data_IF_537097539143
#
_entry.id   IF_537097539143
#
_cell.length_a   1.000
_cell.length_b   1.000
_cell.length_c   1.000
_cell.angle_alpha   90.00
_cell.angle_beta   90.00
_cell.angle_gamma   90.00
#
_symmetry.space_group_name_H-M   'P 1'
#
loop_
_entity.id
_entity.type
_entity.pdbx_description
1 polymer ?
#
# COMPACT_ATOMS: atom_id res chain seq x y z
N UNK A 1 12.01 -23.88 27.23
CA UNK A 1 11.31 -22.58 27.99
C UNK A 1 12.11 -21.72 26.89
N UNK A 2 13.18 -21.43 26.54
CA UNK A 2 14.07 -20.61 26.50
C UNK A 2 13.67 -20.36 24.41
N UNK A 3 13.79 -21.58 24.05
CA UNK A 3 13.60 -21.26 22.31
C UNK A 3 11.99 -20.61 22.30
N UNK A 4 11.44 -20.72 23.55
CA UNK A 4 10.14 -19.91 22.64
C UNK A 4 10.05 -18.90 22.82
N UNK A 5 10.81 -18.08 23.86
CA UNK A 5 11.07 -16.97 24.60
C UNK A 5 11.85 -15.97 23.30
N UNK A 6 12.63 -16.65 22.71
CA UNK A 6 13.67 -16.65 21.59
C UNK A 6 12.79 -16.38 20.30
N UNK A 7 12.28 -16.90 20.07
CA UNK A 7 10.75 -16.88 18.71
C UNK A 7 10.08 -15.27 19.43
N UNK A 8 9.60 -15.03 20.33
CA UNK A 8 8.78 -14.55 20.95
C UNK A 8 9.77 -13.27 20.68
N UNK A 9 10.89 -12.87 21.16
CA UNK A 9 11.65 -11.80 21.24
C UNK A 9 11.96 -11.39 19.62
N UNK A 10 12.16 -12.37 18.65
CA UNK A 10 12.78 -12.07 17.27
C UNK A 10 10.98 -11.82 16.45
N UNK A 11 10.40 -12.33 16.97
CA UNK A 11 8.67 -11.97 16.25
C UNK A 11 9.06 -10.51 16.80
N UNK A 12 8.78 -10.35 18.07
CA UNK A 12 8.98 -8.63 18.55
C UNK A 12 9.67 -7.75 18.07
N UNK A 13 10.98 -8.59 17.70
CA UNK A 13 12.13 -7.14 17.04
C UNK A 13 11.69 -7.11 15.66
N UNK A 14 11.29 -8.05 14.56
CA UNK A 14 10.70 -7.73 13.41
C UNK A 14 9.20 -6.68 13.55
N UNK A 15 8.66 -7.26 14.33
CA UNK A 15 7.15 -6.04 14.76
C UNK A 15 8.25 -4.45 15.31
N UNK A 16 8.73 -4.54 15.78
CA UNK A 16 8.82 -3.35 16.18
C UNK A 16 9.75 -2.50 15.19
N UNK A 17 10.94 -2.91 14.23
CA UNK A 17 11.14 -3.01 12.82
C UNK A 17 10.20 -2.15 11.47
N UNK A 18 9.29 -2.97 11.99
CA UNK A 18 8.12 -2.82 11.07
C UNK A 18 7.18 -1.27 11.58
N UNK A 19 6.85 -1.17 12.91
CA UNK A 19 6.37 -0.69 13.58
C UNK A 19 6.85 0.79 13.21
N UNK A 20 8.14 1.10 13.29
CA UNK A 20 9.00 2.45 13.38
C UNK A 20 8.86 3.38 12.27
N UNK A 21 8.46 3.12 11.30
CA UNK A 21 7.87 3.57 9.80
C UNK A 21 6.45 3.78 10.09
N UNK A 22 5.81 3.48 10.96
CA UNK A 22 4.33 3.72 10.81
C UNK A 22 3.48 4.74 11.12
N UNK A 23 4.32 6.49 11.39
CA UNK A 23 3.07 7.35 12.14
C UNK A 23 2.09 7.86 11.39
N UNK A 24 2.41 7.74 9.83
CA UNK A 24 1.34 8.43 8.82
C UNK A 24 -0.14 7.78 8.80
N UNK A 25 -0.43 7.33 9.75
CA UNK A 25 -1.79 5.87 9.47
C UNK A 25 -3.01 6.95 9.91
N UNK A 26 -2.78 7.28 10.73
CA UNK A 26 -3.58 6.80 12.13
C UNK A 26 -4.72 7.59 12.53
N UNK A 27 -4.80 9.11 12.13
CA UNK A 27 -5.51 10.19 13.18
C UNK A 27 -7.33 9.33 12.35
N UNK A 28 -7.50 9.69 11.03
CA UNK A 28 -9.18 9.14 10.96
C UNK A 28 -9.48 8.13 10.63
N UNK A 29 -8.66 6.89 10.60
CA UNK A 29 -9.27 5.39 10.73
C UNK A 29 -9.63 5.32 12.59
N UNK A 30 -8.86 5.58 13.02
CA UNK A 30 -8.65 5.23 14.66
C UNK A 30 -9.34 5.96 15.45
N UNK A 31 -9.87 7.09 14.79
CA UNK A 31 -10.64 8.21 15.43
C UNK A 31 -12.40 7.91 14.90
N UNK A 32 -12.48 6.95 14.67
CA UNK A 32 -13.74 6.77 13.77
C UNK A 32 -14.16 4.77 13.71
N UNK A 33 -15.34 4.46 13.82
CA UNK A 33 -16.18 3.32 13.54
C UNK A 33 -15.81 2.72 14.84
N UNK A 34 -15.38 1.16 14.65
CA UNK A 34 -14.75 0.60 16.04
C UNK A 34 -14.30 1.26 16.79
N UNK A 35 -12.97 2.08 16.40
CA UNK A 35 -12.31 2.35 17.31
C UNK A 35 -12.92 3.80 18.44
N UNK A 36 -13.74 4.52 17.64
CA UNK A 36 -14.54 5.75 18.14
C UNK A 36 -15.26 5.38 19.49
N UNK A 37 -15.79 4.55 19.29
CA UNK A 37 -16.97 4.25 20.07
C UNK A 37 -16.72 3.01 21.39
N UNK A 38 -15.10 2.91 21.51
CA UNK A 38 -14.42 1.97 22.88
C UNK A 38 -14.83 3.15 23.91
N UNK A 39 -15.60 2.51 25.49
CA UNK A 39 -15.07 3.63 26.23
C UNK A 39 -13.93 2.51 26.63
N UNK A 40 -12.81 3.15 26.54
CA UNK A 40 -11.03 2.74 27.24
C UNK A 40 -11.46 3.20 29.18
N UNK A 41 -11.71 1.69 29.95
CA UNK A 41 -11.47 2.17 31.31
C UNK A 41 -10.09 3.21 31.31
N UNK A 42 -10.23 3.99 32.73
CA UNK A 42 -8.83 4.43 33.16
C UNK A 42 -7.82 3.44 33.27
N UNK A 43 -7.40 2.74 32.85
CA UNK A 43 -6.41 1.51 33.23
C UNK A 43 -5.90 1.38 31.81
N UNK A 44 -4.10 2.03 32.63
CA UNK A 44 -3.45 1.93 31.91
C UNK A 44 -2.57 0.25 31.37
N UNK A 45 -2.78 -0.70 31.66
CA UNK A 45 -2.60 -1.94 31.00
C UNK A 45 -3.65 -2.28 29.78
N UNK A 46 -4.89 -1.92 29.93
CA UNK A 46 -5.97 -1.52 28.45
C UNK A 46 -5.82 -0.21 27.76
N UNK A 47 -5.25 0.84 27.96
CA UNK A 47 -4.76 1.47 26.80
C UNK A 47 -3.40 1.10 26.23
N UNK A 48 -2.34 0.14 26.94
CA UNK A 48 -1.41 -0.04 26.28
C UNK A 48 -1.68 -1.60 25.23
N UNK A 49 -2.76 -1.97 25.96
CA UNK A 49 -3.23 -3.09 24.70
C UNK A 49 -4.04 -2.79 23.40
N UNK A 50 -4.98 -1.61 24.05
CA UNK A 50 -5.38 -1.09 22.58
C UNK A 50 -4.40 -0.04 21.84
N UNK A 51 -3.36 0.16 22.09
CA UNK A 51 -2.20 0.85 21.34
C UNK A 51 -1.24 -0.26 20.56
N UNK A 52 -1.23 -1.15 21.54
CA UNK A 52 -0.53 -2.50 21.10
C UNK A 52 -1.71 -3.37 19.73
N UNK A 53 -3.34 -3.50 19.73
CA UNK A 53 -3.72 -3.57 19.00
C UNK A 53 -4.53 -2.55 17.74
N UNK A 54 -3.78 -1.67 17.65
CA UNK A 54 -4.19 -0.91 16.57
C UNK A 54 -2.89 -1.01 15.48
N UNK A 55 -1.86 -1.60 16.21
CA UNK A 55 -0.52 -1.60 15.68
C UNK A 55 -0.57 -3.45 14.89
N UNK A 56 -0.77 -4.12 15.71
CA UNK A 56 -0.79 -6.04 15.01
C UNK A 56 -2.59 -5.45 14.08
N UNK A 57 -3.67 -4.90 13.94
CA UNK A 57 -4.17 -4.35 12.67
C UNK A 57 -3.69 -3.90 11.58
N UNK A 58 -2.76 -2.73 11.74
CA UNK A 58 -1.90 -2.10 11.07
C UNK A 58 -0.81 -3.51 10.54
N UNK A 59 -0.47 -4.39 11.16
CA UNK A 59 0.62 -5.62 10.58
C UNK A 59 0.08 -6.62 10.34
N UNK A 60 -1.46 -6.16 9.61
CA UNK A 60 -2.34 -7.39 8.90
C UNK A 60 -1.92 -7.46 7.75
N UNK A 61 -1.35 -6.54 7.29
CA UNK A 61 -0.42 -6.57 5.96
C UNK A 61 0.72 -6.20 5.59
N UNK A 62 1.71 -6.73 4.36
CA UNK A 62 2.83 -6.15 4.37
C UNK A 62 3.13 -4.47 4.17
N UNK A 63 4.10 -4.36 5.14
CA UNK A 63 4.40 -2.53 5.04
C UNK A 63 4.13 -1.83 3.50
N UNK A 64 4.54 -2.73 2.83
CA UNK A 64 4.60 -1.87 1.16
C UNK A 64 3.19 -1.74 0.52
N UNK A 65 2.35 -2.79 1.09
CA UNK A 65 0.67 -2.72 0.71
C UNK A 65 0.13 -1.38 1.38
N UNK A 66 0.18 -1.83 2.95
CA UNK A 66 -0.49 -0.69 3.61
C UNK A 66 -0.14 0.39 3.59
N UNK A 67 1.34 1.21 3.00
CA UNK A 67 1.79 2.19 2.49
C UNK A 67 1.14 2.31 1.50
N UNK A 68 0.71 1.58 0.32
CA UNK A 68 0.39 2.25 -0.99
C UNK A 68 -0.99 2.39 -1.04
N UNK A 69 -1.94 1.53 -0.22
CA UNK A 69 -3.53 1.83 0.12
C UNK A 69 -3.33 3.11 1.26
N UNK A 70 -2.76 3.55 1.80
CA UNK A 70 -2.55 4.69 2.52
C UNK A 70 -2.43 6.01 1.71
N UNK A 71 -1.61 6.42 1.06
CA UNK A 71 -1.25 6.82 -0.28
C UNK A 71 -2.58 7.31 -1.09
N UNK A 72 -2.89 6.29 -1.47
CA UNK A 72 -4.03 6.16 -2.73
C UNK A 72 -5.24 6.75 -1.65
N UNK A 73 -5.88 6.33 -0.49
CA UNK A 73 -6.77 7.30 0.49
C UNK A 73 -6.44 8.70 0.99
N UNK A 74 -5.16 8.93 1.05
CA UNK A 74 -4.88 10.08 1.12
C UNK A 74 -4.95 11.17 -0.21
N UNK A 75 -4.75 10.54 -1.68
CA UNK A 75 -5.45 10.89 -2.74
C UNK A 75 -6.96 11.33 -2.98
N UNK A 76 -7.64 9.97 -2.53
CA UNK A 76 -9.24 10.25 -2.61
C UNK A 76 -9.42 11.76 -1.20
N UNK A 77 -9.05 11.69 -0.35
CA UNK A 77 -8.83 12.51 0.66
C UNK A 77 -9.09 13.98 0.30
N UNK A 78 -7.99 14.15 -0.24
CA UNK A 78 -7.72 15.85 -1.10
C UNK A 78 -8.45 16.10 -2.35
N UNK A 79 -8.94 15.11 -2.52
CA UNK A 79 -10.45 15.08 -3.49
C UNK A 79 -11.42 15.79 -3.30
N UNK A 80 -11.99 15.07 -2.20
CA UNK A 80 -13.13 15.17 -1.34
C UNK A 80 -13.44 16.66 -1.13
N UNK A 81 -11.97 17.04 0.18
CA UNK A 81 -11.85 18.14 0.44
C UNK A 81 -11.86 19.16 -0.46
N UNK A 82 -11.07 19.26 -1.87
CA UNK A 82 -10.84 20.19 -2.74
C UNK A 82 -11.88 20.14 -3.68
N UNK A 83 -12.59 18.98 -3.78
CA UNK A 83 -13.79 18.90 -5.14
C UNK A 83 -15.05 19.09 -4.55
N UNK A 84 -15.16 18.88 -3.43
CA UNK A 84 -16.84 17.96 -2.94
C UNK A 84 -17.19 19.04 -1.68
N UNK A 85 -15.78 19.55 -1.31
CA UNK A 85 -15.90 20.47 0.22
C UNK A 85 -16.62 19.72 1.42
N UNK A 86 -16.14 18.05 1.17
CA UNK A 86 -15.91 17.34 2.20
C UNK A 86 -15.48 16.67 3.11
N UNK A 87 -15.23 16.31 4.43
CA UNK A 87 -14.00 15.94 5.51
C UNK A 87 -13.02 14.61 4.50
N UNK A 88 -13.52 13.79 3.50
CA UNK A 88 -13.37 12.47 2.99
C UNK A 88 -12.92 11.33 4.24
N UNK A 89 -13.72 11.48 4.81
CA UNK A 89 -14.42 10.20 5.77
C UNK A 89 -15.44 10.37 7.09
N UNK A 90 -15.89 9.49 6.81
CA UNK A 90 -16.30 7.99 6.02
C UNK A 90 -16.76 8.58 4.70
N UNK A 91 -16.18 7.92 3.73
CA UNK A 91 -16.68 7.91 2.55
C UNK A 91 -17.92 7.13 1.90
N UNK A 92 -18.52 8.43 1.45
CA UNK A 92 -20.08 8.27 0.94
C UNK A 92 -19.88 7.25 -0.81
N UNK A 93 -20.48 6.42 -0.51
CA UNK A 93 -20.37 5.83 -2.07
C UNK A 93 -20.60 6.75 -3.37
N UNK A 94 -21.56 7.60 -3.51
CA UNK A 94 -21.84 8.27 -4.61
C UNK A 94 -20.58 9.32 -4.83
N UNK A 95 -20.41 10.08 -3.89
CA UNK A 95 -19.22 10.62 -4.12
C UNK A 95 -17.84 9.56 -4.20
N UNK A 96 -17.55 8.23 -3.96
CA UNK A 96 -16.57 7.67 -4.33
C UNK A 96 -16.57 7.31 -5.79
N UNK A 97 -17.70 7.01 -5.92
CA UNK A 97 -18.11 6.57 -7.62
C UNK A 97 -17.96 7.69 -8.54
N UNK A 98 -18.24 8.98 -8.21
CA UNK A 98 -17.97 10.30 -8.75
C UNK A 98 -16.55 10.41 -9.19
N UNK A 99 -15.97 10.48 -7.74
CA UNK A 99 -14.06 10.08 -8.00
C UNK A 99 -13.33 9.20 -8.87
N UNK A 100 -13.87 7.98 -9.00
CA UNK A 100 -12.97 6.84 -9.77
C UNK A 100 -13.98 7.37 -11.35
N UNK A 101 -15.27 7.88 -11.26
CA UNK A 101 -15.29 8.45 -13.05
C UNK A 101 -14.17 9.59 -12.98
N UNK A 102 -13.93 10.60 -12.22
CA UNK A 102 -12.86 11.87 -12.59
C UNK A 102 -11.78 11.20 -12.61
N UNK A 103 -11.30 9.90 -12.19
CA UNK A 103 -9.56 9.11 -12.37
C UNK A 103 -10.13 8.61 -13.45
N UNK A 104 -11.19 7.86 -13.91
CA UNK A 104 -11.34 7.46 -15.38
C UNK A 104 -10.61 8.23 -16.60
N UNK A 105 -11.12 9.56 -16.28
CA UNK A 105 -11.20 10.55 -17.62
C UNK A 105 -9.58 10.96 -17.96
N UNK A 106 -8.91 10.82 -16.57
CA UNK A 106 -7.74 11.22 -16.67
C UNK A 106 -6.48 10.11 -16.78
N UNK A 107 -6.80 8.80 -16.55
CA UNK A 107 -5.87 7.73 -16.02
C UNK A 107 -5.52 7.10 -17.20
N UNK A 108 -4.16 6.52 -17.41
CA UNK A 108 -3.74 6.14 -18.70
C UNK A 108 -3.80 4.65 -18.26
N UNK A 109 -3.81 4.21 -17.21
CA UNK A 109 -3.79 2.75 -16.51
C UNK A 109 -5.01 2.50 -15.64
N UNK A 110 -5.48 1.29 -15.83
CA UNK A 110 -6.17 0.66 -14.85
C UNK A 110 -6.45 0.41 -13.26
N UNK A 111 -4.84 0.19 -13.40
CA UNK A 111 -3.92 0.18 -11.87
C UNK A 111 -4.35 1.68 -11.12
N UNK A 112 -4.51 2.44 -11.52
CA UNK A 112 -4.83 3.75 -10.96
C UNK A 112 -6.12 3.66 -10.01
N UNK A 113 -7.27 3.26 -10.83
CA UNK A 113 -8.53 3.17 -10.43
C UNK A 113 -8.75 1.48 -9.24
N UNK A 114 -8.08 0.73 -9.55
CA UNK A 114 -7.78 -0.42 -8.34
C UNK A 114 -6.81 0.23 -7.54
N UNK A 115 -6.00 0.97 -7.28
CA UNK A 115 -5.26 1.63 -5.84
C UNK A 115 -6.28 2.59 -5.72
N UNK A 116 -7.24 3.14 -6.25
CA UNK A 116 -8.21 4.42 -5.28
C UNK A 116 -8.93 3.39 -4.68
N UNK A 117 -9.79 2.35 -5.62
CA UNK A 117 -10.93 1.71 -5.12
C UNK A 117 -10.37 0.76 -3.47
N UNK A 118 -9.58 0.33 -3.74
CA UNK A 118 -8.75 -0.63 -2.81
C UNK A 118 -8.19 -0.04 -1.67
N UNK A 119 -7.19 1.32 -1.56
CA UNK A 119 -7.06 2.29 -1.07
C UNK A 119 -8.11 2.61 0.18
N UNK A 120 -9.39 2.78 -0.68
CA UNK A 120 -10.78 3.56 0.05
C UNK A 120 -11.33 2.46 1.08
N UNK A 121 -11.64 1.38 0.03
CA UNK A 121 -11.79 -0.14 0.82
C UNK A 121 -10.74 -0.41 2.41
N UNK A 122 -9.78 -0.35 1.98
CA UNK A 122 -8.82 -0.85 3.00
C UNK A 122 -8.90 0.16 4.31
N UNK A 123 -9.64 1.72 4.02
CA UNK A 123 -9.59 2.42 4.96
C UNK A 123 -10.65 2.43 5.81
N UNK A 124 -11.77 2.55 5.31
CA UNK A 124 -13.22 1.73 6.14
C UNK A 124 -12.96 0.34 6.98
N UNK A 125 -12.28 -0.59 5.84
CA UNK A 125 -12.61 -1.91 6.94
C UNK A 125 -10.91 -1.83 7.97
N UNK A 126 -10.30 -0.95 8.38
CA UNK A 126 -9.53 -0.69 9.17
C UNK A 126 -10.33 0.05 10.04
N UNK A 127 -11.16 0.78 10.01
CA UNK A 127 -11.76 1.82 10.55
C UNK A 127 -12.96 0.73 11.33
N UNK A 128 -13.59 -0.66 10.49
CA UNK A 128 -14.36 -1.50 11.04
C UNK A 128 -15.65 -1.11 10.86
N UNK A 129 -15.72 -0.28 9.56
CA UNK A 129 -16.75 0.78 8.98
C UNK A 129 -17.68 -0.16 7.81
N UNK A 130 -19.04 -0.34 7.65
CA UNK A 130 -18.99 -0.72 5.75
C UNK A 130 -18.12 0.32 4.83
N UNK A 131 -17.81 -0.86 3.65
CA UNK A 131 -17.28 0.06 2.43
C UNK A 131 -18.15 0.29 1.78
N UNK A 132 -17.80 1.71 1.20
CA UNK A 132 -18.50 2.58 -0.06
C UNK A 132 -18.57 1.55 -1.51
N UNK A 133 -17.57 0.89 -1.19
CA UNK A 133 -16.82 0.14 -2.64
C UNK A 133 -17.73 -0.93 -2.24
N UNK A 134 -18.69 -1.58 -1.40
CA UNK A 134 -19.47 -2.57 -1.43
C UNK A 134 -20.87 -2.35 -2.37
N UNK A 135 -21.14 -0.75 -2.39
CA UNK A 135 -21.80 -0.67 -3.32
C UNK A 135 -21.90 -0.96 -5.06
N UNK A 136 -23.06 -1.73 -5.38
CA UNK A 136 -23.31 -2.27 -6.67
C UNK A 136 -22.75 -0.90 -7.97
N UNK A 137 -22.83 0.23 -7.50
CA UNK A 137 -22.76 0.84 -8.81
C UNK A 137 -21.15 1.31 -8.83
N UNK A 138 -20.66 1.70 -7.55
CA UNK A 138 -18.89 1.88 -7.19
C UNK A 138 -17.97 0.27 -7.95
N UNK A 139 -18.56 -0.61 -7.53
CA UNK A 139 -18.09 -1.54 -8.18
C UNK A 139 -18.00 -1.81 -9.78
N UNK A 140 -19.57 -1.42 -10.15
CA UNK A 140 -19.55 -1.12 -11.56
C UNK A 140 -18.60 -0.19 -12.59
N UNK A 141 -18.64 0.66 -11.94
CA UNK A 141 -17.98 1.93 -12.50
C UNK A 141 -16.27 1.60 -12.25
N UNK A 142 -15.55 0.71 -11.63
CA UNK A 142 -14.39 0.10 -11.32
C UNK A 142 -14.65 -0.90 -12.48
N UNK A 143 -15.43 -1.79 -12.56
CA UNK A 143 -15.67 -2.38 -13.65
C UNK A 143 -15.42 -2.60 -14.96
N UNK A 144 -15.85 -1.20 -15.51
CA UNK A 144 -16.25 -0.36 -16.85
C UNK A 144 -14.73 0.19 -16.99
N UNK A 145 -14.51 1.24 -15.42
CA UNK A 145 -13.14 1.38 -15.98
C UNK A 145 -12.14 0.48 -16.26
N UNK A 146 -12.01 -0.25 -15.85
CA UNK A 146 -10.91 -1.76 -16.33
C UNK A 146 -10.94 -2.23 -17.49
N UNK A 147 -11.91 -2.33 -18.57
CA UNK A 147 -12.33 -2.47 -19.51
C UNK A 147 -11.83 -0.94 -20.68
N UNK A 148 -12.52 -0.26 -20.40
CA UNK A 148 -12.05 0.95 -20.96
C UNK A 148 -10.58 1.35 -20.95
N UNK A 149 -9.63 1.34 -19.95
CA UNK A 149 -8.61 1.32 -19.66
C UNK A 149 -7.55 0.21 -20.14
N UNK A 150 -8.10 -0.78 -19.71
CA UNK A 150 -6.86 -2.16 -20.04
C UNK A 150 -7.18 -3.02 -21.90
N UNK A 151 -7.98 -2.25 -22.65
CA UNK A 151 -7.91 -2.14 -23.88
C UNK A 151 -7.01 -0.86 -24.73
N UNK A 152 -6.18 -0.04 -23.71
CA UNK A 152 -5.12 1.06 -24.30
C UNK A 152 -4.01 0.04 -23.96
N UNK A 153 -3.29 0.54 -25.00
CA UNK A 153 -2.27 -0.15 -26.07
C UNK A 153 -1.25 -0.36 -24.62
N UNK A 154 -1.18 -1.37 -23.56
CA UNK A 154 0.05 -1.88 -22.88
C UNK A 154 1.25 -1.16 -23.41
N UNK A 155 1.94 -0.33 -22.92
CA UNK A 155 3.42 -0.10 -23.10
C UNK A 155 4.56 -1.19 -22.17
N UNK A 156 4.54 -1.99 -22.93
CA UNK A 156 4.94 -3.45 -22.25
C UNK A 156 6.70 -2.79 -22.19
N UNK A 157 7.21 -2.96 -21.22
CA UNK A 157 9.28 -2.45 -21.21
C UNK A 157 9.03 -3.80 -21.78
N UNK A 158 10.62 -3.47 -22.98
CA UNK A 158 11.24 -5.11 -23.60
C UNK A 158 11.77 -5.44 -22.40
N UNK A 159 12.20 -6.94 -23.06
CA UNK A 159 13.15 -7.90 -21.81
C UNK A 159 14.04 -7.57 -21.88
N UNK A 160 14.48 -7.82 -20.74
CA UNK A 160 16.55 -7.77 -20.24
C UNK A 160 17.00 -9.22 -21.21
N UNK A 161 17.68 -8.26 -22.03
CA UNK A 161 18.64 -9.75 -23.11
C UNK A 161 19.85 -9.97 -22.47
N UNK A 162 20.28 -11.01 -22.57
CA UNK A 162 21.70 -11.61 -22.22
C UNK A 162 22.71 -10.24 -22.63
N UNK A 163 22.23 -10.12 -24.14
CA UNK A 163 23.43 -9.59 -24.89
C UNK A 163 23.15 -7.91 -24.28
N UNK A 164 22.59 -7.32 -23.43
CA UNK A 164 22.64 -5.88 -23.32
C UNK A 164 23.21 -6.05 -21.29
N UNK A 165 22.86 -7.40 -20.89
CA UNK A 165 23.54 -7.26 -19.99
C UNK A 165 25.08 -7.65 -20.26
N UNK A 166 25.38 -8.02 -20.97
CA UNK A 166 26.62 -8.38 -21.11
C UNK A 166 27.83 -7.17 -22.11
N UNK A 167 26.93 -5.93 -22.35
CA UNK A 167 27.32 -4.96 -22.74
C UNK A 167 27.67 -4.14 -21.86
N UNK A 168 26.41 -4.10 -20.54
CA UNK A 168 26.50 -3.00 -19.73
C UNK A 168 27.88 -3.74 -18.94
N UNK A 169 28.26 -5.13 -18.63
CA UNK A 169 29.16 -5.50 -17.87
C UNK A 169 30.39 -4.91 -19.02
N UNK A 170 30.32 -5.07 -20.12
CA UNK A 170 31.62 -4.54 -20.82
C UNK A 170 32.43 -3.02 -20.66
N UNK A 171 31.06 -2.68 -20.52
CA UNK A 171 31.07 -0.58 -20.33
C UNK A 171 32.04 0.13 -18.93
N UNK A 172 31.65 -1.23 -18.41
CA UNK A 172 31.47 -0.62 -16.64
C UNK A 172 33.14 -0.74 -16.27
N UNK A 173 33.50 0.00 -15.04
CA UNK A 173 34.62 0.38 -14.23
C UNK A 173 34.39 -0.54 -13.28
N UNK A 174 35.57 -1.93 -13.40
CA UNK A 174 35.26 -2.90 -12.14
C UNK A 174 35.96 -2.49 -11.18
N UNK A 175 36.71 -1.72 -11.22
CA UNK A 175 37.69 -0.74 -9.86
C UNK A 175 37.27 0.12 -9.32
N UNK A 176 36.20 0.42 -9.69
CA UNK A 176 35.04 1.35 -8.63
C UNK A 176 33.65 0.43 -8.47
N UNK A 177 33.61 0.28 -6.88
CA UNK A 177 33.57 -0.67 -6.20
C UNK A 177 31.62 -0.46 -6.26
N UNK A 178 31.27 1.10 -6.62
CA UNK A 178 29.63 1.52 -6.78
C UNK A 178 29.23 0.38 -7.94
N UNK A 179 30.03 0.83 -9.17
CA UNK A 179 29.79 0.10 -10.58
C UNK A 179 29.90 -1.65 -10.19
N UNK A 180 31.15 -1.81 -9.58
CA UNK A 180 31.09 -3.38 -9.53
C UNK A 180 29.69 -3.93 -8.38
N UNK A 181 29.25 -3.24 -7.46
CA UNK A 181 28.21 -3.70 -6.86
C UNK A 181 26.81 -3.40 -8.13
N UNK A 182 26.60 -2.91 -8.54
CA UNK A 182 25.41 -2.58 -9.45
C UNK A 182 24.95 -3.86 -10.40
N UNK A 183 26.55 -3.77 -11.00
CA UNK A 183 26.50 -4.99 -11.86
C UNK A 183 26.61 -6.20 -11.31
N UNK A 184 26.80 -6.19 -10.86
CA UNK A 184 26.84 -7.51 -9.71
C UNK A 184 25.43 -8.13 -9.32
N UNK A 185 24.60 -6.97 -8.89
CA UNK A 185 22.99 -6.69 -8.55
C UNK A 185 22.68 -6.98 -10.07
N UNK A 186 22.48 -6.33 -10.93
CA UNK A 186 22.07 -6.92 -12.79
C UNK A 186 22.50 -8.43 -12.72
N UNK A 187 23.62 -8.68 -12.74
CA UNK A 187 23.91 -10.25 -13.63
C UNK A 187 22.83 -11.07 -12.19
N UNK A 188 23.50 -11.06 -10.73
CA UNK A 188 22.45 -11.93 -10.07
C UNK A 188 21.11 -12.07 -10.18
N UNK A 189 20.67 -10.65 -10.34
CA UNK A 189 19.07 -10.41 -10.44
C UNK A 189 18.73 -11.37 -11.48
N UNK A 190 19.67 -11.32 -13.06
CA UNK A 190 19.33 -11.71 -14.43
C UNK A 190 19.67 -13.07 -14.63
N UNK A 191 20.59 -13.96 -13.49
CA UNK A 191 20.60 -15.43 -13.76
C UNK A 191 19.61 -16.03 -12.77
N UNK A 192 19.68 -15.51 -11.44
CA UNK A 192 18.77 -16.60 -10.39
C UNK A 192 17.61 -15.70 -10.53
N UNK A 193 16.77 -14.87 -11.34
CA UNK A 193 15.81 -14.71 -11.30
C UNK A 193 15.10 -14.02 -9.81
N UNK A 194 16.31 -13.16 -9.36
CA UNK A 194 15.84 -12.75 -7.88
C UNK A 194 15.06 -11.12 -8.06
N UNK A 195 14.38 -11.18 -6.83
CA UNK A 195 13.53 -9.52 -7.37
C UNK A 195 14.93 -8.69 -6.48
N UNK A 196 14.31 -7.43 -6.87
CA UNK A 196 15.20 -6.50 -5.81
C UNK A 196 15.32 -6.89 -4.40
N UNK A 197 14.18 -6.75 -3.75
CA UNK A 197 14.35 -7.32 -2.41
C UNK A 197 15.20 -8.50 -2.02
N UNK A 198 14.81 -8.98 -2.58
CA UNK A 198 15.89 -10.60 -2.55
C UNK A 198 17.25 -10.32 -2.23
N UNK A 199 17.78 -9.01 -2.99
CA UNK A 199 19.42 -9.00 -2.75
C UNK A 199 19.86 -7.70 -2.31
N UNK A 200 18.88 -6.87 -1.53
CA UNK A 200 18.86 -5.05 -1.16
C UNK A 200 19.08 -5.21 0.19
#
# INVERSE_FOLDING_TARGET
ESLVNARSAAQNSQLEKKLFCAPFVSSDVFCSGFWRDQVTPENSFVQGLTDRLKTTVLSSKAYSTSSQYHRAFRKWKEFAVCKLNETGFPADPFHVALYLQHLLEQAQSPSVIDSAFYGIKWAHDMAGLPSPTDNSVVENVRSAAKRILGTAAVNRKEPISSDLIREIVSQANLDNPVDLRNITMYVLCFTVFFRFDDIS
#
